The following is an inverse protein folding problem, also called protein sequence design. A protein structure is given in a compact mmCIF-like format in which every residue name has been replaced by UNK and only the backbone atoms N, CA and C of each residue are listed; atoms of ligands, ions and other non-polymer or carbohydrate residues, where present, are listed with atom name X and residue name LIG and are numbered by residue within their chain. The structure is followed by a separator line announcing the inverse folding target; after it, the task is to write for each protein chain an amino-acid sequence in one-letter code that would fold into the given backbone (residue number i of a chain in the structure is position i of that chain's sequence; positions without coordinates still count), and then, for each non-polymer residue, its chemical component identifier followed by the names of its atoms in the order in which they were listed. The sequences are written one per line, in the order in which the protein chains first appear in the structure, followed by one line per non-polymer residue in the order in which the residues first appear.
data_IF_609507325413
#
_entry.id   IF_609507325413
#
_cell.length_a   1.000
_cell.length_b   1.000
_cell.length_c   1.000
_cell.angle_alpha   90.00
_cell.angle_beta   90.00
_cell.angle_gamma   90.00
#
_symmetry.space_group_name_H-M   'P 1'
#
loop_
_entity.id
_entity.type
_entity.pdbx_description
1 polymer ?
#
# COMPACT_ATOMS: atom_id res chain seq x y z
N UNK A 1 -29.26 7.16 1.69
CA UNK A 1 -28.02 7.26 1.28
C UNK A 1 -27.70 5.77 0.34
N UNK A 2 -27.48 5.71 -0.61
CA UNK A 2 -26.77 4.17 -1.08
C UNK A 2 -25.61 4.03 -0.77
N UNK A 3 -25.26 2.60 0.25
CA UNK A 3 -23.82 2.46 0.68
C UNK A 3 -23.73 1.46 -0.47
N UNK A 4 -22.96 1.81 -1.85
CA UNK A 4 -21.99 0.98 -2.74
C UNK A 4 -21.21 -0.01 -1.95
N UNK A 5 -20.93 -0.99 -1.87
CA UNK A 5 -19.27 -1.78 -1.28
C UNK A 5 -18.46 -1.40 -2.19
N UNK A 6 -17.29 -1.69 -2.00
CA UNK A 6 -15.86 -1.11 -2.08
C UNK A 6 -15.35 -2.58 -3.37
N UNK A 7 -15.52 -2.28 -4.59
CA UNK A 7 -15.15 -4.01 -5.64
C UNK A 7 -14.13 -4.77 -5.14
N UNK A 8 -14.19 -5.88 -4.29
CA UNK A 8 -13.08 -6.63 -3.78
C UNK A 8 -12.12 -7.22 -5.44
N UNK A 9 -12.10 -7.14 -6.64
CA UNK A 9 -11.39 -7.25 -7.62
C UNK A 9 -11.04 -6.52 -7.78
N UNK A 10 -10.99 -4.74 -7.60
CA UNK A 10 -9.92 -4.08 -8.43
C UNK A 10 -9.81 -2.92 -7.07
N UNK A 11 -10.53 -2.78 -5.45
CA UNK A 11 -9.71 -1.86 -4.73
C UNK A 11 -8.09 -1.75 -4.80
N UNK A 12 -7.81 -1.00 -4.25
CA UNK A 12 -6.06 -0.68 -4.08
C UNK A 12 -6.44 -0.13 -2.17
N UNK A 13 -5.13 -0.56 -1.67
CA UNK A 13 -4.39 0.03 0.06
C UNK A 13 -3.60 0.73 0.01
N UNK A 14 -3.93 1.59 0.36
CA UNK A 14 -3.04 2.34 0.80
C UNK A 14 -2.55 2.79 2.61
N UNK A 15 -1.35 2.28 2.87
CA UNK A 15 -1.14 2.25 4.10
C UNK A 15 -0.34 4.25 3.94
N UNK A 16 -0.59 5.23 4.84
CA UNK A 16 0.00 6.24 5.10
C UNK A 16 0.68 5.94 6.55
N UNK A 17 1.75 6.21 5.90
CA UNK A 17 3.14 5.59 6.98
C UNK A 17 3.52 4.09 6.68
N UNK A 18 5.12 4.38 6.44
CA UNK A 18 6.04 2.86 5.71
C UNK A 18 6.41 2.27 6.91
N UNK A 19 5.37 2.13 8.52
CA UNK A 19 6.02 1.20 9.37
C UNK A 19 6.23 -0.16 9.48
N UNK A 20 6.76 -0.62 10.39
CA UNK A 20 6.93 -1.73 9.95
C UNK A 20 5.46 -2.56 10.21
N UNK A 21 4.35 -2.14 10.99
CA UNK A 21 2.89 -2.77 11.00
C UNK A 21 2.38 -2.72 9.40
N UNK A 22 2.80 -1.65 8.54
CA UNK A 22 2.22 -1.60 7.40
C UNK A 22 2.93 -2.66 6.67
N UNK A 23 4.18 -2.95 6.87
CA UNK A 23 4.62 -4.07 6.23
C UNK A 23 4.60 -5.48 6.38
N UNK A 24 4.22 -5.85 8.02
CA UNK A 24 3.68 -6.70 8.38
C UNK A 24 2.33 -7.13 7.64
N UNK A 25 1.53 -5.77 7.40
CA UNK A 25 -0.19 -6.22 7.06
C UNK A 25 0.33 -6.61 5.65
N UNK A 26 1.26 -5.51 4.65
CA UNK A 26 1.39 -5.83 2.80
C UNK A 26 2.06 -7.11 2.91
N UNK A 27 2.71 -7.51 3.33
CA UNK A 27 3.38 -8.78 3.02
C UNK A 27 2.55 -10.32 3.48
N UNK A 28 2.01 -10.20 4.64
CA UNK A 28 1.04 -11.35 4.80
C UNK A 28 -0.65 -10.84 3.54
N UNK A 29 -0.83 -10.13 3.65
CA UNK A 29 -2.00 -9.78 2.55
C UNK A 29 -1.39 -10.23 0.97
N UNK A 30 0.00 -9.69 0.81
CA UNK A 30 0.53 -10.43 -0.81
C UNK A 30 0.78 -12.01 -0.65
N UNK A 31 1.19 -12.66 0.84
CA UNK A 31 1.42 -14.05 1.25
C UNK A 31 0.41 -14.70 0.75
N UNK A 32 -0.91 -13.95 1.42
CA UNK A 32 -2.29 -14.85 1.39
C UNK A 32 -2.85 -15.29 -0.02
N UNK A 33 -2.52 -14.12 -1.19
CA UNK A 33 -3.45 -13.94 -1.98
C UNK A 33 -4.21 -13.21 -2.39
N UNK A 34 -4.59 -11.67 -1.26
CA UNK A 34 -6.00 -11.18 -0.86
C UNK A 34 -5.70 -10.00 -1.75
N UNK A 35 -4.51 -9.46 -2.35
CA UNK A 35 -4.00 -8.45 -3.24
C UNK A 35 -2.89 -8.74 -3.72
N UNK A 36 -2.63 -8.56 -5.11
CA UNK A 36 -1.18 -8.19 -5.50
C UNK A 36 -0.63 -7.01 -5.36
N UNK A 37 0.44 -7.49 -5.06
CA UNK A 37 1.51 -5.99 -4.51
C UNK A 37 1.55 -4.57 -5.18
N UNK A 38 1.15 -4.72 -6.84
CA UNK A 38 1.04 -3.58 -7.63
C UNK A 38 -0.24 -3.33 -7.18
N UNK A 39 -1.24 -3.62 -6.42
CA UNK A 39 -2.30 -2.70 -5.85
C UNK A 39 -2.54 -2.22 -4.38
N UNK A 40 -1.39 -2.37 -3.52
CA UNK A 40 -0.57 -1.75 -2.54
C UNK A 40 0.23 -0.57 -2.98
N UNK A 41 0.13 0.00 -2.16
CA UNK A 41 1.03 1.83 -2.00
C UNK A 41 1.09 2.30 -0.68
N UNK A 42 2.04 2.72 -0.39
CA UNK A 42 2.36 3.48 0.51
C UNK A 42 3.02 4.86 0.09
N UNK A 43 3.83 5.88 1.03
CA UNK A 43 4.07 7.26 1.28
C UNK A 43 5.53 6.69 1.66
N UNK A 44 6.25 7.37 1.79
CA UNK A 44 7.47 7.47 2.14
C UNK A 44 8.50 8.75 2.18
N UNK A 45 8.58 10.05 2.87
CA UNK A 45 9.07 11.25 3.15
C UNK A 45 10.07 11.09 3.09
N UNK A 46 10.82 10.49 3.96
CA UNK A 46 12.16 10.52 5.38
C UNK A 46 12.99 9.72 5.10
N UNK A 47 12.43 8.05 5.03
CA UNK A 47 13.45 7.40 5.26
C UNK A 47 13.44 6.48 4.55
N UNK A 48 14.04 6.61 3.29
CA UNK A 48 14.76 5.81 2.21
C UNK A 48 15.01 4.50 2.00
N UNK A 49 15.39 4.07 3.42
CA UNK A 49 15.43 2.18 3.99
C UNK A 49 14.07 1.52 3.75
N UNK A 50 13.03 2.51 4.19
CA UNK A 50 11.58 1.81 4.16
C UNK A 50 10.94 2.13 2.75
N UNK A 51 11.65 2.87 1.53
CA UNK A 51 11.08 3.07 0.43
C UNK A 51 11.42 1.38 -0.20
N UNK A 52 12.75 1.21 0.00
CA UNK A 52 14.03 0.12 -0.65
C UNK A 52 13.03 -1.54 0.32
N UNK A 53 12.52 -1.21 1.27
CA UNK A 53 11.96 -2.17 1.69
C UNK A 53 10.46 -2.86 1.19
N UNK A 54 10.12 -1.66 0.72
CA UNK A 54 7.98 -1.70 -0.05
C UNK A 54 8.74 -2.06 -1.71
N UNK A 55 9.60 -1.51 -2.35
CA UNK A 55 9.81 -2.34 -3.43
C UNK A 55 10.26 -3.40 -3.43
N UNK A 56 11.22 -3.56 -2.69
CA UNK A 56 11.58 -5.23 -2.68
C UNK A 56 10.53 -6.27 -3.22
N UNK A 57 9.32 -5.75 -2.76
CA UNK A 57 8.33 -6.90 -2.85
C UNK A 57 7.16 -6.49 -3.48
N UNK A 58 7.22 -5.74 -4.69
CA UNK A 58 6.48 -4.81 -5.73
C UNK A 58 5.39 -4.08 -5.17
N UNK A 59 5.59 -3.29 -4.17
CA UNK A 59 4.22 -2.37 -3.75
C UNK A 59 4.91 -0.86 -4.51
N UNK A 60 3.73 0.08 -4.77
CA UNK A 60 4.42 1.60 -5.12
C UNK A 60 4.55 2.05 -4.13
N UNK A 61 5.77 2.99 -4.39
CA UNK A 61 5.96 3.94 -3.25
C UNK A 61 5.85 5.12 -3.60
N UNK A 62 5.23 6.19 -2.85
CA UNK A 62 4.93 7.61 -3.45
C UNK A 62 6.06 8.87 -2.24
N UNK A 63 5.87 9.81 -2.96
CA UNK A 63 7.03 10.69 -2.35
C UNK A 63 5.93 11.09 -0.90
N UNK A 64 4.66 11.54 -1.50
CA UNK A 64 3.92 12.10 -0.22
C UNK A 64 2.64 11.21 0.18
N UNK A 65 2.09 11.84 1.05
CA UNK A 65 0.51 11.07 1.82
C UNK A 65 -0.55 11.82 0.05
N UNK A 66 -0.41 12.74 0.24
CA UNK A 66 -1.50 13.46 -1.21
C UNK A 66 -1.28 12.47 -2.58
N UNK A 67 -0.03 12.49 -2.72
CA UNK A 67 0.17 11.62 -4.00
C UNK A 67 -0.74 10.14 -3.87
N UNK A 68 -0.36 9.57 -2.85
CA UNK A 68 -0.92 8.66 -2.26
C UNK A 68 -2.70 8.76 -2.30
N UNK A 69 -3.02 9.41 -1.85
CA UNK A 69 -4.89 9.87 -1.56
C UNK A 69 -5.27 10.10 -3.17
N UNK A 70 -4.58 10.64 -4.16
CA UNK A 70 -4.41 10.65 -5.35
C UNK A 70 -4.33 9.92 -6.64
N UNK A 71 -4.44 8.56 -5.74
CA UNK A 71 -3.89 7.44 -6.89
C UNK A 71 -5.18 6.11 -7.08
#
# INVERSE_FOLDING_TARGET
MEILPIPAESFKVGFIEAGKMAESIARGVVASGVLPPNRICTAVHSNLNRRDVFESFGVNVFSTSEELESS
#
